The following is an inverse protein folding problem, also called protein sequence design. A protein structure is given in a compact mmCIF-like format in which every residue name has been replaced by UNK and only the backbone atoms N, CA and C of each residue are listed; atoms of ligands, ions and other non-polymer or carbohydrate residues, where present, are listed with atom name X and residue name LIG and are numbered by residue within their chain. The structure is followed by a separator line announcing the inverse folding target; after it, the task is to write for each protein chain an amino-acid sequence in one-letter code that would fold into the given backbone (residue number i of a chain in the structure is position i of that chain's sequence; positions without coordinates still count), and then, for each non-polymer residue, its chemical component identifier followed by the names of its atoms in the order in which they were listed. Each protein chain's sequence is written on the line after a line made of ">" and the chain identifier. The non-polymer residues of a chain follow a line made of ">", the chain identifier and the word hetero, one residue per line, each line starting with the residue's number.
data_IF_682680701831
#
_entry.id   IF_682680701831
#
_cell.length_a   1.000
_cell.length_b   1.000
_cell.length_c   1.000
_cell.angle_alpha   90.00
_cell.angle_beta   90.00
_cell.angle_gamma   90.00
#
_symmetry.space_group_name_H-M   'P 1'
#
loop_
_entity.id
_entity.type
_entity.pdbx_description
1 polymer ?
#
# COMPACT_ATOMS: atom_id res chain seq x y z
N UNK A 1 1.68 27.35 -0.85
CA UNK A 1 0.45 27.57 -1.42
C UNK A 1 -0.38 26.52 -1.48
N UNK A 2 -1.81 26.49 -1.24
CA UNK A 2 -2.55 25.69 -1.27
C UNK A 2 -2.91 25.21 -3.04
N UNK A 3 -2.37 23.70 -3.13
CA UNK A 3 -2.13 23.39 -4.45
C UNK A 3 -3.27 23.06 -4.82
N UNK A 4 -3.63 22.82 -6.00
CA UNK A 4 -5.08 23.46 -6.62
C UNK A 4 -5.80 22.08 -7.42
N UNK A 5 -4.98 20.99 -7.48
CA UNK A 5 -4.55 19.69 -8.04
C UNK A 5 -3.58 18.88 -7.68
N UNK A 6 -4.14 17.77 -7.50
CA UNK A 6 -2.99 16.55 -7.16
C UNK A 6 -1.53 16.27 -8.25
N UNK A 7 -1.92 17.05 -9.42
CA UNK A 7 -0.67 17.21 -10.26
C UNK A 7 0.02 18.33 -9.89
N UNK A 8 -0.19 19.47 -9.65
CA UNK A 8 0.51 20.43 -8.96
C UNK A 8 1.17 19.88 -7.77
N UNK A 9 0.34 19.51 -6.81
CA UNK A 9 1.51 18.93 -5.41
C UNK A 9 2.35 18.31 -6.13
N UNK A 10 2.20 17.16 -6.62
CA UNK A 10 3.25 16.23 -7.27
C UNK A 10 4.18 17.22 -7.95
N UNK A 11 4.14 17.84 -8.59
CA UNK A 11 5.23 18.60 -9.45
C UNK A 11 5.98 19.26 -8.34
N UNK A 12 5.31 20.12 -7.37
CA UNK A 12 5.98 20.77 -6.44
C UNK A 12 6.93 19.40 -5.43
N UNK A 13 6.09 18.46 -5.42
CA UNK A 13 7.23 17.26 -4.08
C UNK A 13 8.24 17.07 -5.29
N UNK A 14 8.24 16.95 -6.68
CA UNK A 14 9.48 16.61 -7.66
C UNK A 14 10.23 17.56 -7.36
N UNK A 15 9.88 19.08 -7.63
CA UNK A 15 11.10 20.04 -7.51
C UNK A 15 11.71 19.75 -5.93
N UNK A 16 11.34 19.62 -4.94
CA UNK A 16 12.04 19.62 -3.89
C UNK A 16 12.89 18.24 -3.76
N UNK A 17 12.55 17.29 -3.93
CA UNK A 17 13.11 16.17 -4.07
C UNK A 17 14.12 16.56 -5.34
N UNK A 18 14.00 16.49 -6.30
CA UNK A 18 15.41 17.15 -6.98
C UNK A 18 16.24 17.99 -6.36
N UNK A 19 15.97 19.19 -5.93
CA UNK A 19 17.07 20.10 -4.86
C UNK A 19 17.88 19.51 -3.81
N UNK A 20 16.52 18.47 -2.99
CA UNK A 20 17.22 17.82 -1.92
C UNK A 20 17.98 16.79 -2.47
N UNK A 21 18.12 15.81 -3.35
CA UNK A 21 19.31 15.09 -4.26
C UNK A 21 20.85 16.12 -4.59
N UNK A 22 20.43 16.66 -5.34
CA UNK A 22 21.27 18.21 -5.27
C UNK A 22 22.35 18.86 -4.56
N UNK A 23 21.63 18.93 -2.97
CA UNK A 23 22.05 19.02 -2.26
C UNK A 23 22.73 17.79 -1.50
N UNK A 24 22.39 16.40 -1.76
CA UNK A 24 23.17 15.34 -0.58
C UNK A 24 21.93 14.70 -0.21
N UNK A 25 21.14 15.52 0.18
CA UNK A 25 20.11 14.95 1.05
C UNK A 25 19.36 13.36 0.23
N UNK A 26 19.65 12.41 1.20
CA UNK A 26 18.33 11.42 0.84
C UNK A 26 17.50 11.57 1.56
N UNK A 27 16.27 11.79 0.26
CA UNK A 27 14.74 12.42 0.32
C UNK A 27 13.64 11.04 0.54
N UNK A 28 14.58 10.42 1.44
CA UNK A 28 13.44 9.02 0.85
C UNK A 28 13.50 8.34 2.60
N UNK A 29 12.14 8.17 3.11
CA UNK A 29 12.33 7.40 4.10
C UNK A 29 13.30 6.00 4.71
N UNK A 30 13.76 6.38 5.78
CA UNK A 30 14.83 4.66 5.74
C UNK A 30 13.54 3.61 5.24
N UNK A 31 14.69 2.64 5.35
CA UNK A 31 13.82 1.14 4.60
C UNK A 31 13.34 0.73 6.00
N UNK A 32 11.66 0.29 5.21
CA UNK A 32 11.21 -0.26 6.75
C UNK A 32 12.14 -1.77 7.40
N UNK A 33 12.15 -1.54 8.68
CA UNK A 33 12.37 -2.85 9.26
C UNK A 33 11.44 -4.24 9.08
N UNK A 34 12.49 -5.38 8.65
CA UNK A 34 11.86 -6.40 8.30
C UNK A 34 11.10 -7.33 9.34
N UNK A 35 9.64 -7.35 8.94
CA UNK A 35 8.46 -7.77 10.61
C UNK A 35 8.44 -9.11 9.93
N UNK A 36 9.03 -9.87 9.89
CA UNK A 36 8.83 -11.68 9.79
C UNK A 36 7.49 -12.20 9.53
N UNK A 37 6.59 -11.34 10.80
CA UNK A 37 5.15 -11.93 10.94
C UNK A 37 4.30 -11.06 9.95
N UNK A 38 4.65 -10.46 8.93
CA UNK A 38 4.12 -9.30 7.43
C UNK A 38 3.50 -10.66 6.79
N UNK A 39 4.51 -11.57 6.05
CA UNK A 39 4.58 -12.85 5.46
C UNK A 39 3.15 -13.69 5.96
N UNK A 40 3.29 -13.86 6.95
CA UNK A 40 2.19 -14.80 7.65
C UNK A 40 0.67 -13.81 7.61
N UNK A 41 0.66 -12.52 8.07
CA UNK A 41 -0.68 -11.76 8.20
C UNK A 41 -1.01 -11.33 6.72
N UNK A 42 -0.47 -11.84 5.91
CA UNK A 42 -0.90 -11.42 4.28
C UNK A 42 -1.23 -12.94 4.04
N UNK A 43 -0.60 -13.75 4.36
CA UNK A 43 -1.10 -15.35 3.51
C UNK A 43 -2.79 -15.39 4.57
N UNK A 44 -2.30 -15.57 5.68
CA UNK A 44 -3.56 -15.54 6.53
C UNK A 44 -4.64 -14.59 6.10
N UNK A 45 -4.62 -13.63 5.99
CA UNK A 45 -5.64 -12.75 5.51
C UNK A 45 -6.41 -13.38 4.17
N UNK A 46 -5.25 -13.57 2.65
CA UNK A 46 -5.79 -14.05 1.70
C UNK A 46 -6.64 -15.36 1.87
N UNK A 47 -6.22 -16.49 3.09
CA UNK A 47 -6.79 -17.30 3.19
C UNK A 47 -8.41 -17.11 3.89
N UNK A 48 -8.45 -16.26 4.66
CA UNK A 48 -9.87 -15.99 5.26
C UNK A 48 -10.62 -15.32 4.24
N UNK A 49 -10.07 -14.37 3.31
CA UNK A 49 -10.96 -14.11 2.30
C UNK A 49 -11.33 -15.26 0.80
N UNK A 50 -10.00 -16.26 0.51
CA UNK A 50 -10.89 -17.03 -0.20
C UNK A 50 -11.99 -18.07 0.49
N UNK A 51 -11.54 -18.26 1.91
CA UNK A 51 -12.82 -19.18 2.45
C UNK A 51 -13.92 -18.63 2.73
N UNK A 52 -14.22 -17.05 2.89
CA UNK A 52 -15.23 -16.43 2.85
C UNK A 52 -16.60 -16.46 1.99
N UNK A 53 -15.06 -16.57 0.61
CA UNK A 53 -15.73 -16.62 -0.69
C UNK A 53 -16.20 -17.43 -1.18
N UNK A 54 -15.48 -18.77 -1.14
CA UNK A 54 -16.10 -20.53 -1.36
C UNK A 54 -17.29 -20.40 -0.38
N UNK A 55 -17.27 -20.17 1.23
CA UNK A 55 -17.98 -20.50 2.29
C UNK A 55 -19.36 -19.70 1.74
N UNK A 56 -19.80 -18.78 1.32
CA UNK A 56 -20.67 -18.17 0.27
C UNK A 56 -20.98 -18.45 -1.12
N UNK A 57 -20.21 -19.10 -1.70
CA UNK A 57 -20.70 -20.15 -2.60
C UNK A 57 -21.10 -21.29 -2.37
N UNK A 58 -20.28 -22.20 -1.80
CA UNK A 58 -21.00 -23.49 -0.80
C UNK A 58 -22.29 -22.82 -0.83
N UNK A 59 -22.63 -22.55 0.17
CA UNK A 59 -24.13 -22.01 0.75
C UNK A 59 -24.96 -21.78 -0.07
N UNK A 60 -24.64 -21.19 -1.19
CA UNK A 60 -25.89 -20.76 -2.28
C UNK A 60 -26.51 -22.15 -2.71
N UNK A 61 -25.75 -23.51 -2.61
CA UNK A 61 -26.26 -24.95 -3.08
C UNK A 61 -26.94 -25.82 -2.12
N UNK A 62 -26.74 -25.53 -0.52
CA UNK A 62 -27.37 -26.02 0.20
C UNK A 62 -28.57 -25.26 0.51
N UNK A 63 -28.81 -24.36 0.21
CA UNK A 63 -30.00 -23.73 0.32
C UNK A 63 -31.34 -24.12 -0.64
N UNK A 64 -31.36 -24.87 -1.54
CA UNK A 64 -31.95 -25.10 -2.91
C UNK A 64 -32.40 -26.61 -2.80
#
# INVERSE_FOLDING_TARGET
>A
MVAQSIEEELAELAALVDEAERLGFDPWPPTKPDRPWAKWALGSFMIILMLSAVSKVLFRFVTI
#
